data_IF_942076679404
#
_entry.id   IF_942076679404
#
_cell.length_a   1.000
_cell.length_b   1.000
_cell.length_c   1.000
_cell.angle_alpha   90.00
_cell.angle_beta   90.00
_cell.angle_gamma   90.00
#
_symmetry.space_group_name_H-M   'P 1'
#
loop_
_entity.id
_entity.type
_entity.pdbx_description
1 polymer ?
#
# COMPACT_ATOMS: atom_id res chain seq x y z
N UNK A 1 -29.88 -36.53 43.79
CA UNK A 1 -30.46 -35.66 43.11
C UNK A 1 -29.22 -34.46 43.02
N UNK A 2 -28.00 -33.82 41.97
CA UNK A 2 -27.72 -32.94 42.10
C UNK A 2 -27.28 -32.94 40.33
N UNK A 3 -28.10 -32.42 39.65
CA UNK A 3 -27.94 -32.20 38.54
C UNK A 3 -27.22 -30.71 38.62
N UNK A 4 -25.81 -30.82 38.21
CA UNK A 4 -24.93 -30.01 37.50
C UNK A 4 -25.31 -29.57 36.43
N UNK A 5 -25.76 -27.93 36.17
CA UNK A 5 -26.23 -27.25 35.08
C UNK A 5 -24.54 -26.74 34.45
N UNK A 6 -24.50 -27.02 33.12
CA UNK A 6 -23.39 -27.17 31.87
C UNK A 6 -23.37 -25.84 31.77
N UNK A 7 -21.82 -25.67 32.12
CA UNK A 7 -20.91 -24.16 32.46
C UNK A 7 -21.54 -23.65 30.62
N UNK A 8 -21.89 -22.04 31.15
CA UNK A 8 -22.16 -21.47 30.06
C UNK A 8 -20.94 -20.84 28.88
N UNK A 9 -20.61 -21.18 27.90
CA UNK A 9 -19.80 -21.25 26.98
C UNK A 9 -18.85 -19.93 27.02
N UNK A 10 -17.56 -20.26 27.39
CA UNK A 10 -16.22 -19.04 27.62
C UNK A 10 -16.30 -18.00 26.52
N UNK A 11 -16.41 -16.85 27.31
CA UNK A 11 -16.28 -15.52 26.81
C UNK A 11 -14.96 -15.47 25.68
N UNK A 12 -14.12 -16.60 25.82
CA UNK A 12 -12.49 -16.59 24.87
C UNK A 12 -12.83 -17.04 23.52
N UNK A 13 -14.24 -17.77 23.37
CA UNK A 13 -14.03 -18.44 21.64
C UNK A 13 -14.79 -17.31 20.71
N UNK A 14 -15.44 -16.38 20.93
CA UNK A 14 -15.86 -15.16 20.21
C UNK A 14 -14.57 -14.38 18.93
N UNK A 15 -13.04 -14.71 19.32
CA UNK A 15 -12.41 -14.13 19.23
C UNK A 15 -11.03 -14.69 17.87
N UNK A 16 -11.77 -16.02 17.36
CA UNK A 16 -10.73 -16.69 16.76
C UNK A 16 -10.56 -16.05 15.04
N UNK A 17 -11.84 -16.31 14.54
CA UNK A 17 -12.21 -15.97 13.13
C UNK A 17 -12.19 -14.71 13.02
N UNK A 18 -13.15 -13.75 14.06
CA UNK A 18 -12.84 -12.35 13.87
C UNK A 18 -11.37 -11.68 14.06
N UNK A 19 -9.96 -12.78 14.68
CA UNK A 19 -8.92 -12.30 14.46
C UNK A 19 -8.21 -12.94 13.27
N UNK A 20 -8.46 -14.00 12.69
CA UNK A 20 -7.74 -13.95 11.25
C UNK A 20 -8.11 -13.34 10.30
N UNK A 21 -9.49 -12.63 9.97
CA UNK A 21 -10.39 -11.41 9.77
C UNK A 21 -9.69 -10.32 9.37
N UNK A 22 -9.21 -9.86 11.11
CA UNK A 22 -8.81 -8.33 11.42
C UNK A 22 -7.30 -8.55 11.01
N UNK A 23 -6.72 -9.77 11.20
CA UNK A 23 -4.98 -10.10 10.66
C UNK A 23 -4.81 -9.20 9.07
N UNK A 24 -6.09 -9.76 8.43
CA UNK A 24 -5.67 -9.69 7.04
C UNK A 24 -6.27 -8.01 6.82
N UNK A 25 -6.97 -7.75 7.12
CA UNK A 25 -7.32 -6.29 7.59
C UNK A 25 -6.66 -5.10 7.43
N UNK A 26 -5.97 -5.88 9.10
CA UNK A 26 -4.32 -5.42 9.13
C UNK A 26 -2.89 -4.99 8.36
N UNK A 27 -3.35 -6.22 7.67
CA UNK A 27 -2.13 -6.08 6.26
C UNK A 27 -2.19 -5.52 5.73
N UNK A 28 -3.26 -5.52 5.10
CA UNK A 28 -4.15 -4.02 4.06
C UNK A 28 -3.71 -2.49 4.00
N UNK A 29 -3.58 -2.35 6.06
CA UNK A 29 -3.40 -0.73 6.37
C UNK A 29 -1.82 -1.20 6.39
N UNK A 30 -1.27 -1.86 6.63
CA UNK A 30 0.02 -2.21 6.89
C UNK A 30 1.20 -1.88 5.58
N UNK A 31 0.14 -2.45 4.62
CA UNK A 31 0.35 -2.48 3.11
C UNK A 31 0.11 -1.42 2.43
N UNK A 32 -0.79 -0.24 2.71
CA UNK A 32 -0.89 0.80 2.06
C UNK A 32 0.32 1.53 3.10
N UNK A 33 0.37 1.95 4.46
CA UNK A 33 1.04 2.76 5.21
C UNK A 33 2.62 2.91 4.23
N UNK A 34 3.01 1.49 3.85
CA UNK A 34 4.16 1.17 3.51
C UNK A 34 4.35 1.60 2.05
N UNK A 35 3.47 1.62 1.15
CA UNK A 35 3.35 1.93 -0.04
C UNK A 35 3.51 3.36 0.35
N UNK A 36 2.77 4.02 0.89
CA UNK A 36 2.52 5.60 1.02
C UNK A 36 4.48 6.24 1.65
N UNK A 37 4.95 5.09 2.68
CA UNK A 37 6.26 5.97 3.11
C UNK A 37 7.09 5.49 2.05
N UNK A 38 7.52 4.73 0.91
CA UNK A 38 8.22 4.56 0.36
C UNK A 38 7.35 5.68 -1.09
N UNK A 39 6.60 5.93 -1.67
CA UNK A 39 5.96 7.02 -2.69
C UNK A 39 6.72 8.57 -1.62
N UNK A 40 5.79 8.53 -0.75
CA UNK A 40 6.82 10.15 0.43
C UNK A 40 8.14 10.10 0.00
N UNK A 41 9.06 8.95 0.31
CA UNK A 41 10.71 9.20 0.09
C UNK A 41 10.99 9.05 -0.85
N UNK A 42 10.55 8.36 -2.02
CA UNK A 42 11.34 8.64 -3.44
C UNK A 42 10.39 10.39 -4.12
N UNK A 43 9.31 11.01 -3.70
CA UNK A 43 8.64 11.87 -4.31
C UNK A 43 9.71 13.33 -4.01
N UNK A 44 9.69 13.13 -2.17
CA UNK A 44 11.05 13.68 -1.20
C UNK A 44 12.16 14.08 -2.19
N UNK A 45 12.88 12.86 -2.74
CA UNK A 45 14.48 12.68 -3.33
C UNK A 45 14.14 13.56 -4.98
N UNK A 46 12.84 13.18 -5.76
CA UNK A 46 12.97 13.78 -7.08
C UNK A 46 12.70 14.95 -7.20
N UNK A 47 11.92 16.27 -5.68
CA UNK A 47 11.83 16.75 -5.37
C UNK A 47 12.98 17.85 -5.22
N UNK A 48 14.00 17.15 -4.23
CA UNK A 48 14.99 17.62 -4.33
C UNK A 48 16.08 17.86 -6.00
N UNK A 49 15.96 16.73 -6.22
CA UNK A 49 16.53 16.51 -7.57
C UNK A 49 16.15 17.43 -8.89
N UNK A 50 14.70 17.69 -8.79
CA UNK A 50 14.00 19.47 -9.40
C UNK A 50 14.58 20.71 -8.99
N UNK A 51 14.77 21.08 -7.61
CA UNK A 51 15.18 21.68 -6.92
C UNK A 51 16.59 22.55 -7.58
N UNK A 52 17.21 21.03 -7.45
CA UNK A 52 18.67 21.25 -8.33
C UNK A 52 18.64 21.64 -9.45
N UNK A 53 17.95 21.10 -10.39
CA UNK A 53 17.99 21.38 -11.97
C UNK A 53 17.44 22.61 -11.76
N UNK A 54 16.20 23.41 -11.11
CA UNK A 54 15.82 24.66 -11.67
C UNK A 54 16.90 25.47 -11.01
N UNK A 55 17.42 25.85 -9.55
CA UNK A 55 18.69 26.38 -9.25
C UNK A 55 19.81 26.41 -10.61
N UNK A 56 20.00 25.33 -11.24
CA UNK A 56 20.97 25.40 -12.58
C UNK A 56 20.55 25.76 -14.05
N UNK A 57 19.12 25.74 -13.99
CA UNK A 57 18.64 26.46 -15.04
C UNK A 57 18.56 27.97 -14.91
N UNK A 58 17.82 28.49 -13.70
CA UNK A 58 18.58 29.87 -13.12
C UNK A 58 19.74 30.69 -13.19
N UNK A 59 20.57 29.66 -12.96
CA UNK A 59 22.07 30.17 -13.00
C UNK A 59 22.55 30.29 -14.34
N UNK A 60 21.95 29.31 -15.07
CA UNK A 60 21.77 29.51 -16.80
C UNK A 60 21.46 30.62 -17.30
N UNK A 61 20.06 31.12 -17.13
CA UNK A 61 19.92 32.12 -17.50
C UNK A 61 20.46 33.15 -17.02
N UNK A 62 20.83 33.43 -15.88
CA UNK A 62 21.77 34.52 -15.00
C UNK A 62 23.16 35.26 -16.01
N UNK A 63 24.07 33.86 -16.35
CA UNK A 63 24.76 33.69 -17.49
C UNK A 63 24.48 34.19 -18.70
N UNK A 64 23.46 34.13 -19.17
CA UNK A 64 22.76 34.43 -20.89
C UNK A 64 22.45 35.65 -20.57
N UNK A 65 22.11 36.41 -19.18
CA UNK A 65 22.00 37.69 -19.34
C UNK A 65 23.50 38.92 -19.52
N UNK A 66 24.41 37.89 -18.58
CA UNK A 66 25.63 38.77 -18.73
C UNK A 66 26.36 38.78 -19.79
N UNK A 67 25.75 38.07 -20.92
CA UNK A 67 26.44 37.83 -22.00
C UNK A 67 25.57 38.66 -22.77
N UNK A 68 24.14 38.69 -22.77
CA UNK A 68 23.55 39.62 -23.63
C UNK A 68 24.11 41.27 -23.12
N UNK A 69 24.38 41.35 -21.61
CA UNK A 69 24.46 42.45 -21.24
C UNK A 69 26.03 43.07 -21.90
N UNK A 70 26.71 42.36 -21.59
CA UNK A 70 27.91 42.63 -22.54
C UNK A 70 27.78 42.77 -24.19
N UNK A 71 27.45 41.63 -24.82
CA UNK A 71 26.69 42.42 -26.02
C UNK A 71 26.09 43.85 -26.27
N UNK A 72 25.38 44.16 -25.50
CA UNK A 72 24.04 45.66 -25.61
C UNK A 72 24.74 46.35 -25.32
N UNK A 73 25.86 46.50 -23.85
CA UNK A 73 26.71 47.52 -23.62
C UNK A 73 28.02 47.64 -24.87
N UNK A 74 28.04 46.88 -25.34
CA UNK A 74 29.67 47.02 -26.78
C UNK A 74 28.45 47.18 -27.95
N UNK A 75 27.40 46.91 -28.31
CA UNK A 75 26.53 47.87 -29.17
C UNK A 75 26.47 49.38 -28.98
N UNK A 76 26.56 49.87 -27.64
CA UNK A 76 25.81 51.63 -27.70
C UNK A 76 27.24 51.97 -27.88
N UNK A 77 28.32 51.25 -27.05
CA UNK A 77 29.93 51.87 -27.35
C UNK A 77 30.01 52.19 -28.70
N UNK A 78 29.51 51.06 -29.80
CA UNK A 78 29.87 51.07 -31.35
C UNK A 78 28.78 52.99 -31.62
N UNK A 79 27.97 52.64 -31.26
CA UNK A 79 26.76 53.79 -31.82
C UNK A 79 27.59 55.31 -31.19
N UNK A 80 27.90 55.86 -30.10
CA UNK A 80 28.68 56.72 -29.73
C UNK A 80 29.72 56.86 -29.99
N UNK A 81 30.50 55.92 -30.16
CA UNK A 81 32.02 55.87 -30.94
C UNK A 81 31.53 56.50 -32.37
N UNK A 82 30.84 55.90 -33.08
CA UNK A 82 30.10 56.14 -34.36
C UNK A 82 29.75 57.71 -34.54
N UNK A 83 28.84 58.25 -33.40
CA UNK A 83 28.84 59.81 -32.90
C UNK A 83 29.58 60.66 -32.98
N UNK A 84 30.95 60.28 -32.41
CA UNK A 84 31.78 61.39 -32.57
C UNK A 84 32.28 61.75 -33.72
N UNK A 85 31.85 61.25 -34.81
CA UNK A 85 32.72 61.69 -36.14
C UNK A 85 31.08 62.29 -36.86
N UNK A 86 30.18 62.07 -36.02
CA UNK A 86 28.31 63.01 -36.95
C UNK A 86 28.37 63.49 -36.45
N UNK A 87 28.38 64.14 -34.97
CA UNK A 87 27.71 65.19 -34.18
C UNK A 87 29.68 65.97 -33.73
N UNK A 88 30.06 65.26 -33.68
CA UNK A 88 31.82 65.69 -33.08
C UNK A 88 32.37 65.39 -31.62
N UNK A 89 33.36 64.96 -31.47
CA UNK A 89 34.13 64.33 -30.24
C UNK A 89 33.17 64.53 -28.77
N UNK A 90 32.87 66.02 -28.99
CA UNK A 90 33.13 66.22 -27.60
C UNK A 90 31.07 66.16 -27.49
N UNK A 91 30.62 66.49 -28.26
CA UNK A 91 29.15 66.00 -28.22
C UNK A 91 28.84 64.69 -27.90
N UNK A 92 29.49 64.46 -28.74
CA UNK A 92 28.72 62.46 -28.78
C UNK A 92 29.17 61.82 -27.11
N UNK A 93 30.13 62.71 -26.38
CA UNK A 93 30.41 61.91 -25.19
C UNK A 93 30.31 62.51 -24.14
N UNK A 94 29.41 63.77 -24.26
CA UNK A 94 28.73 64.92 -22.96
C UNK A 94 28.02 64.06 -22.61
N UNK A 95 26.76 63.71 -23.77
CA UNK A 95 25.58 63.00 -23.59
C UNK A 95 24.49 63.88 -23.08
N UNK A 96 23.74 63.22 -22.70
CA UNK A 96 22.26 63.70 -22.17
C UNK A 96 21.16 62.79 -22.72
N UNK A 97 19.49 63.33 -22.37
CA UNK A 97 18.62 62.05 -22.59
C UNK A 97 18.64 62.20 -24.22
N UNK A 98 17.68 60.49 -24.36
CA UNK A 98 18.26 60.24 -26.39
C UNK A 98 19.35 59.88 -26.41
N UNK A 99 20.41 60.04 -26.20
CA UNK A 99 21.86 60.00 -26.57
C UNK A 99 22.33 58.64 -26.82
N UNK A 100 23.12 58.15 -28.04
CA UNK A 100 24.03 56.79 -27.27
C UNK A 100 24.50 56.59 -26.17
N UNK A 101 25.33 57.64 -26.07
CA UNK A 101 25.89 58.04 -24.87
C UNK A 101 25.33 57.49 -23.59
N UNK A 102 24.09 57.59 -23.23
CA UNK A 102 23.22 57.59 -22.36
C UNK A 102 23.11 56.38 -22.43
N UNK A 103 22.28 55.79 -23.83
CA UNK A 103 22.08 54.21 -23.85
C UNK A 103 23.45 53.63 -23.11
N UNK A 104 24.77 53.77 -23.35
CA UNK A 104 25.81 52.91 -23.15
C UNK A 104 26.10 53.19 -21.17
N UNK A 105 25.58 54.29 -20.51
CA UNK A 105 25.70 54.48 -19.07
C UNK A 105 24.96 53.64 -18.66
N UNK A 106 23.49 53.44 -19.13
CA UNK A 106 22.03 52.39 -18.55
C UNK A 106 22.74 51.27 -18.78
N UNK A 107 23.01 50.84 -20.25
CA UNK A 107 23.56 49.47 -20.85
C UNK A 107 24.68 48.68 -19.28
N UNK A 108 25.51 49.70 -19.51
CA UNK A 108 26.61 49.24 -18.58
C UNK A 108 26.52 48.84 -16.98
N UNK A 109 25.20 50.16 -16.10
CA UNK A 109 24.70 50.27 -15.31
C UNK A 109 23.92 48.91 -15.21
N UNK A 110 23.33 48.58 -15.77
CA UNK A 110 22.37 47.47 -15.52
C UNK A 110 23.18 45.98 -16.07
N UNK A 111 24.36 46.21 -16.71
CA UNK A 111 25.27 44.99 -16.63
C UNK A 111 25.93 44.98 -15.39
N UNK A 112 26.53 45.67 -15.15
CA UNK A 112 27.78 45.72 -13.62
C UNK A 112 26.34 45.39 -12.49
N UNK A 113 25.15 45.17 -11.97
CA UNK A 113 24.10 45.23 -11.24
C UNK A 113 24.03 43.57 -11.69
N UNK A 114 24.23 43.06 -12.59
CA UNK A 114 23.83 41.96 -13.17
C UNK A 114 25.39 40.66 -12.26
N UNK A 115 26.23 41.65 -13.04
CA UNK A 115 27.73 40.99 -12.14
C UNK A 115 27.51 40.95 -10.53
N UNK A 116 26.99 41.91 -9.91
CA UNK A 116 26.72 42.31 -8.15
C UNK A 116 25.71 41.35 -7.84
N UNK A 117 24.73 40.78 -8.53
CA UNK A 117 23.35 40.19 -8.32
C UNK A 117 23.55 38.65 -8.69
N UNK A 118 24.63 37.99 -9.04
CA UNK A 118 24.41 36.43 -9.58
C UNK A 118 24.56 35.76 -8.55
N UNK A 119 23.48 34.75 -8.39
CA UNK A 119 23.97 34.06 -7.34
C UNK A 119 24.38 32.19 -7.65
N UNK A 120 26.40 33.17 -6.82
CA UNK A 120 27.24 32.32 -7.39
C UNK A 120 27.11 30.75 -6.43
N UNK A 121 26.00 30.45 -5.64
CA UNK A 121 25.83 29.36 -4.79
C UNK A 121 26.04 27.92 -5.42
N UNK A 122 25.59 27.67 -6.65
CA UNK A 122 25.25 26.94 -7.24
C UNK A 122 26.53 26.45 -8.54
N UNK A 123 27.54 27.22 -8.43
CA UNK A 123 28.68 27.52 -9.31
C UNK A 123 29.78 26.50 -8.87
N UNK A 124 30.50 25.85 -9.87
CA UNK A 124 31.22 24.77 -9.31
C UNK A 124 32.53 26.37 -9.23
N UNK A 125 34.47 25.69 -8.90
CA UNK A 125 35.06 26.42 -8.16
C UNK A 125 35.49 27.39 -9.76
N UNK A 126 35.79 26.42 -10.62
CA UNK A 126 36.02 26.75 -12.12
C UNK A 126 35.07 27.44 -12.79
N UNK A 127 34.13 27.85 -12.59
CA UNK A 127 32.67 28.52 -12.95
C UNK A 127 32.97 29.95 -12.30
N UNK A 128 33.18 30.03 -10.67
CA UNK A 128 33.59 30.64 -10.11
C UNK A 128 34.99 31.42 -10.35
N UNK A 129 36.16 30.77 -11.18
CA UNK A 129 37.22 31.42 -11.66
C UNK A 129 36.78 32.44 -13.01
N UNK A 130 35.89 31.52 -13.69
CA UNK A 130 35.43 32.25 -15.18
C UNK A 130 34.30 33.13 -15.21
N UNK A 131 33.34 33.30 -14.02
CA UNK A 131 32.82 34.64 -13.71
C UNK A 131 33.85 35.75 -12.74
N UNK A 132 34.81 35.57 -12.39
CA UNK A 132 35.94 36.56 -11.91
C UNK A 132 36.62 36.92 -13.10
N UNK A 133 37.01 36.05 -13.80
CA UNK A 133 37.89 36.37 -14.94
C UNK A 133 36.47 37.47 -15.69
N UNK A 134 35.50 37.22 -16.42
CA UNK A 134 34.33 38.33 -16.84
C UNK A 134 34.34 39.36 -16.14
N UNK A 135 34.19 39.82 -14.68
CA UNK A 135 34.05 40.58 -13.84
C UNK A 135 35.36 41.27 -13.93
N UNK A 136 36.46 40.91 -14.47
CA UNK A 136 37.56 41.88 -13.82
C UNK A 136 38.02 42.39 -15.47
N UNK A 137 38.00 41.42 -16.86
CA UNK A 137 37.70 41.88 -17.83
C UNK A 137 35.91 43.04 -18.03
N UNK A 138 35.25 42.72 -17.38
CA UNK A 138 33.78 43.75 -17.18
C UNK A 138 34.81 45.16 -16.90
N UNK A 139 34.87 45.29 -15.99
CA UNK A 139 35.84 46.59 -15.05
C UNK A 139 36.85 47.19 -15.66
N UNK A 140 37.86 46.29 -16.44
CA UNK A 140 38.94 46.74 -17.49
C UNK A 140 38.54 47.51 -18.76
N UNK A 141 37.11 46.66 -19.44
CA UNK A 141 36.58 47.51 -20.32
C UNK A 141 35.70 48.77 -20.44
N UNK A 142 35.22 48.83 -18.63
CA UNK A 142 34.75 50.50 -18.33
C UNK A 142 35.90 51.25 -18.14
N UNK A 143 36.53 50.66 -17.59
CA UNK A 143 37.61 52.11 -17.26
C UNK A 143 38.39 52.10 -18.61
N UNK A 144 38.85 51.22 -20.05
CA UNK A 144 38.91 51.33 -20.97
C UNK A 144 37.62 52.49 -22.12
N UNK A 145 36.56 52.91 -21.42
CA UNK A 145 35.70 53.25 -22.03
C UNK A 145 35.98 55.00 -21.46
N UNK A 146 36.17 54.48 -20.28
CA UNK A 146 36.53 56.19 -19.53
C UNK A 146 37.57 56.74 -20.44
N UNK A 147 38.58 56.22 -20.34
CA UNK A 147 39.96 56.62 -21.00
C UNK A 147 39.57 57.14 -22.78
N UNK A 148 38.85 56.35 -23.60
CA UNK A 148 38.08 57.05 -24.82
C UNK A 148 37.47 58.31 -24.38
N UNK A 149 36.42 58.42 -23.82
CA UNK A 149 36.17 59.31 -23.22
C UNK A 149 36.43 60.73 -23.19
N UNK A 150 37.41 60.55 -22.13
CA UNK A 150 38.59 61.19 -21.34
C UNK A 150 39.22 61.88 -23.17
N UNK A 151 39.60 61.16 -23.72
CA UNK A 151 40.24 61.47 -25.39
C UNK A 151 39.74 62.39 -26.07
N UNK A 152 38.05 61.66 -26.55
CA UNK A 152 37.15 62.59 -27.20
C UNK A 152 36.58 63.74 -26.61
N UNK A 153 37.10 63.96 -25.72
CA UNK A 153 36.74 65.58 -24.74
C UNK A 153 37.87 66.47 -24.66
N UNK A 154 38.73 66.29 -25.42
CA UNK A 154 39.71 66.93 -26.01
C UNK A 154 39.18 67.57 -26.77
N UNK A 155 38.32 67.26 -27.90
CA UNK A 155 37.81 68.02 -29.16
C UNK A 155 39.18 68.31 -30.00
N UNK A 156 40.47 67.51 -30.09
CA UNK A 156 41.11 67.30 -30.93
C UNK A 156 41.43 66.34 -32.47
N UNK A 157 41.49 66.30 -33.48
CA UNK A 157 42.46 65.31 -34.36
C UNK A 157 42.63 64.07 -33.43
N UNK A 158 43.77 64.50 -32.65
CA UNK A 158 44.40 63.07 -31.96
C UNK A 158 43.88 62.42 -31.01
N UNK A 159 43.17 63.47 -30.28
CA UNK A 159 41.92 63.07 -29.22
C UNK A 159 41.21 62.06 -29.79
N UNK A 160 40.50 62.09 -30.82
CA UNK A 160 38.99 61.48 -31.87
C UNK A 160 40.26 60.01 -32.23
N UNK A 161 41.19 60.24 -32.66
CA UNK A 161 41.73 59.05 -32.93
C UNK A 161 42.50 58.32 -31.51
N UNK A 162 42.89 58.39 -30.73
CA UNK A 162 43.42 57.85 -29.99
C UNK A 162 42.28 57.39 -29.38
N UNK A 163 40.74 58.08 -28.73
CA UNK A 163 39.56 57.18 -28.49
C UNK A 163 39.06 56.12 -29.32
N UNK A 164 39.21 56.52 -30.52
CA UNK A 164 38.79 55.50 -31.55
C UNK A 164 40.01 54.05 -31.46
N UNK A 165 40.94 54.47 -31.39
CA UNK A 165 42.07 53.49 -30.78
C UNK A 165 41.80 52.78 -29.89
N UNK A 166 41.31 53.03 -28.63
CA UNK A 166 40.82 52.47 -27.14
C UNK A 166 40.03 51.44 -27.73
N UNK A 167 38.49 51.98 -28.40
CA UNK A 167 37.18 51.21 -28.91
C UNK A 167 37.60 50.39 -29.49
N UNK A 168 37.95 50.55 -30.93
CA UNK A 168 38.25 49.73 -31.85
C UNK A 168 39.25 48.64 -32.20
N UNK A 169 40.06 49.00 -31.35
CA UNK A 169 41.67 48.13 -31.49
C UNK A 169 42.42 47.86 -30.24
N UNK A 170 41.56 48.12 -28.88
CA UNK A 170 42.62 48.72 -28.05
C UNK A 170 42.02 47.77 -26.88
N UNK A 171 41.82 48.22 -25.58
CA UNK A 171 41.31 47.36 -24.31
C UNK A 171 40.17 47.34 -24.38
N UNK A 172 39.28 47.82 -24.98
CA UNK A 172 37.74 47.43 -25.19
C UNK A 172 37.29 46.62 -26.06
N UNK A 173 37.97 46.10 -27.06
CA UNK A 173 38.09 44.83 -27.94
C UNK A 173 38.63 43.82 -27.46
N UNK A 174 39.51 43.87 -26.51
CA UNK A 174 40.35 42.73 -26.15
C UNK A 174 39.86 42.25 -24.39
N UNK A 175 38.73 43.20 -23.64
CA UNK A 175 38.58 42.80 -22.95
C UNK A 175 36.69 42.57 -22.99
N UNK A 176 36.60 42.84 -23.79
CA UNK A 176 34.84 42.66 -24.53
C UNK A 176 35.27 41.07 -25.36
N UNK A 177 35.87 40.59 -25.58
CA UNK A 177 36.44 39.60 -26.68
C UNK A 177 37.16 38.33 -25.42
N UNK A 178 37.50 38.32 -24.34
CA UNK A 178 37.89 37.77 -22.82
C UNK A 178 36.51 37.45 -22.20
N UNK A 179 35.66 38.52 -22.36
CA UNK A 179 34.78 38.36 -21.14
C UNK A 179 33.21 37.23 -22.32
N UNK A 180 33.01 37.41 -23.32
CA UNK A 180 32.15 36.75 -24.40
C UNK A 180 32.95 35.14 -24.38
N UNK A 181 34.38 35.17 -24.22
CA UNK A 181 34.79 33.62 -23.96
C UNK A 181 34.53 32.85 -22.94
N UNK A 182 35.22 33.58 -21.81
CA UNK A 182 34.63 33.03 -20.47
C UNK A 182 33.01 32.93 -20.26
N UNK A 183 32.29 33.97 -20.47
CA UNK A 183 30.92 33.79 -20.45
C UNK A 183 30.32 32.34 -21.36
N UNK A 184 30.98 31.82 -22.80
CA UNK A 184 30.66 30.86 -23.25
C UNK A 184 31.26 29.64 -22.89
N UNK A 185 32.53 29.45 -22.32
CA UNK A 185 32.80 28.63 -21.31
C UNK A 185 32.10 28.15 -20.59
N UNK A 186 31.62 29.22 -19.57
CA UNK A 186 30.49 29.43 -18.14
C UNK A 186 29.57 28.49 -18.09
N UNK A 187 28.92 28.96 -19.59
CA UNK A 187 27.12 29.10 -20.09
C UNK A 187 27.19 27.42 -20.31
N UNK A 188 28.27 27.04 -21.12
CA UNK A 188 28.35 25.59 -21.91
C UNK A 188 28.70 24.85 -20.48
N UNK A 189 29.65 25.06 -19.72
CA UNK A 189 29.44 24.37 -17.84
C UNK A 189 28.15 24.21 -17.36
N UNK A 190 27.45 24.90 -17.25
CA UNK A 190 26.39 25.38 -17.01
C UNK A 190 25.18 24.69 -17.54
N UNK A 191 25.32 24.91 -19.02
CA UNK A 191 24.31 23.82 -19.83
C UNK A 191 24.81 22.26 -19.74
N UNK A 192 25.82 21.58 -19.52
CA UNK A 192 26.43 20.28 -19.85
C UNK A 192 25.77 19.68 -18.19
N UNK A 193 25.91 20.60 -17.00
CA UNK A 193 25.71 20.23 -15.62
C UNK A 193 23.66 20.44 -15.54
N UNK A 194 23.33 20.79 -16.37
CA UNK A 194 21.83 20.94 -17.00
C UNK A 194 21.14 19.72 -17.33
N UNK A 195 22.21 19.25 -18.36
CA UNK A 195 21.47 18.47 -19.57
C UNK A 195 21.76 17.00 -18.49
N UNK A 196 23.31 16.64 -17.69
CA UNK A 196 22.94 15.72 -16.93
C UNK A 196 22.39 15.93 -15.52
N UNK A 197 21.69 16.91 -14.81
CA UNK A 197 20.71 16.93 -14.09
C UNK A 197 20.02 16.42 -14.70
N UNK A 198 18.94 16.68 -15.67
CA UNK A 198 17.98 16.34 -16.72
C UNK A 198 17.72 14.89 -16.48
N UNK A 199 18.73 14.20 -17.06
CA UNK A 199 18.90 12.83 -17.24
C UNK A 199 18.69 12.14 -15.38
N UNK A 200 19.20 12.31 -14.68
CA UNK A 200 19.48 12.31 -13.14
C UNK A 200 17.73 12.34 -12.71
N UNK A 201 16.94 13.58 -13.04
CA UNK A 201 15.62 13.78 -12.74
C UNK A 201 14.84 12.40 -13.22
N UNK A 202 14.99 12.01 -14.71
CA UNK A 202 14.50 11.40 -15.85
C UNK A 202 14.30 9.75 -14.95
N UNK A 203 15.68 9.69 -14.96
CA UNK A 203 16.06 7.93 -14.09
C UNK A 203 15.16 8.24 -12.84
N UNK A 204 15.07 8.97 -11.70
CA UNK A 204 14.65 9.04 -10.41
C UNK A 204 13.27 8.97 -10.52
N UNK A 205 12.09 9.58 -11.81
CA UNK A 205 11.21 9.37 -11.93
C UNK A 205 10.94 7.96 -12.22
N UNK A 206 11.58 7.45 -13.41
CA UNK A 206 11.74 5.69 -13.52
C UNK A 206 11.57 5.21 -12.41
N UNK A 207 12.70 5.32 -11.30
CA UNK A 207 12.83 4.04 -10.64
C UNK A 207 11.96 4.77 -9.15
N UNK A 208 11.33 5.56 -9.10
CA UNK A 208 9.61 6.18 -8.45
C UNK A 208 9.11 5.34 -8.38
N UNK A 209 8.65 5.51 -9.88
CA UNK A 209 7.32 4.79 -10.81
C UNK A 209 7.42 3.28 -10.36
N UNK A 210 8.80 2.57 -10.66
CA UNK A 210 9.04 0.86 -10.57
C UNK A 210 9.11 0.77 -9.15
N UNK A 211 9.21 1.51 -8.17
CA UNK A 211 9.80 0.92 -7.12
C UNK A 211 8.15 0.96 -6.23
N UNK A 212 6.89 2.02 -6.71
CA UNK A 212 5.66 1.91 -6.20
C UNK A 212 4.88 0.86 -6.37
N UNK A 213 5.11 0.78 -8.35
CA UNK A 213 4.46 -0.55 -8.74
C UNK A 213 5.02 -1.36 -7.83
N UNK A 214 6.40 -2.37 -7.88
CA UNK A 214 6.21 -3.52 -7.40
C UNK A 214 6.19 -3.77 -6.07
N UNK A 215 5.93 -2.38 -5.44
CA UNK A 215 5.77 -2.18 -3.67
C UNK A 215 4.47 -2.83 -4.04
N UNK A 216 3.44 -2.24 -5.11
CA UNK A 216 1.91 -2.38 -4.87
C UNK A 216 1.60 -3.79 -5.11
N UNK A 217 2.39 -3.79 -6.73
CA UNK A 217 2.41 -5.68 -6.99
C UNK A 217 2.79 -7.29 -5.87
N UNK A 218 3.39 -6.43 -4.77
CA UNK A 218 4.32 -7.46 -4.03
C UNK A 218 3.04 -7.49 -2.45
N UNK A 219 2.53 -6.34 -2.42
CA UNK A 219 1.84 -6.41 -1.36
C UNK A 219 0.30 -6.83 -1.66
N UNK A 220 -0.24 -6.35 -2.75
CA UNK A 220 -1.08 -7.04 -3.73
C UNK A 220 -1.41 -8.39 -3.59
N UNK A 221 -0.42 -8.99 -4.15
CA UNK A 221 -0.49 -10.68 -4.13
C UNK A 221 -0.32 -11.04 -2.70
N UNK A 222 0.61 -10.49 -2.01
CA UNK A 222 0.93 -10.67 -0.44
C UNK A 222 -1.15 -10.81 0.18
N UNK A 223 -1.44 -10.12 0.41
CA UNK A 223 -2.81 -9.74 0.55
C UNK A 223 -3.77 -10.84 0.05
N UNK A 224 -3.56 -10.78 -1.41
CA UNK A 224 -4.31 -12.60 -1.92
C UNK A 224 -4.32 -13.24 -1.56
N UNK A 225 -2.34 -13.86 -1.35
CA UNK A 225 -2.38 -14.89 -0.74
C UNK A 225 -3.18 -15.14 0.69
N UNK A 226 -2.82 -14.27 1.84
CA UNK A 226 -3.33 -14.48 3.03
C UNK A 226 -4.60 -14.42 2.90
N UNK A 227 -5.58 -13.82 2.33
CA UNK A 227 -7.38 -13.74 2.04
C UNK A 227 -7.63 -15.16 1.36
N UNK A 228 -6.59 -15.88 0.25
CA UNK A 228 -7.02 -17.17 -0.14
C UNK A 228 -6.80 -18.20 1.17
N UNK A 229 -6.03 -17.95 1.73
CA UNK A 229 -5.51 -18.98 2.48
C UNK A 229 -6.25 -19.18 3.97
N UNK A 230 -6.78 -17.68 4.05
CA UNK A 230 -7.69 -17.78 5.70
C UNK A 230 -8.99 -18.27 5.42
N UNK A 231 -9.48 -17.61 3.80
CA UNK A 231 -10.96 -18.39 2.92
C UNK A 231 -10.80 -20.34 3.14
N UNK A 232 -9.64 -20.54 2.18
CA UNK A 232 -9.59 -21.68 2.38
C UNK A 232 -9.62 -23.00 3.43
N UNK A 233 -8.79 -22.05 4.68
CA UNK A 233 -9.20 -22.53 5.43
C UNK A 233 -10.31 -22.87 6.39
N UNK A 234 -11.12 -21.70 6.50
CA UNK A 234 -12.18 -21.26 7.10
C UNK A 234 -13.74 -22.48 6.19
N UNK A 235 -13.53 -22.59 4.80
CA UNK A 235 -14.34 -22.98 3.87
C UNK A 235 -14.41 -25.03 4.47
N UNK A 236 -13.07 -25.27 3.99
CA UNK A 236 -12.34 -26.30 4.59
C UNK A 236 -13.23 -26.70 6.15
N UNK A 237 -13.26 -26.41 7.33
CA UNK A 237 -13.32 -26.54 8.42
C UNK A 237 -15.15 -26.28 8.43
N UNK A 238 -16.05 -25.67 7.82
CA UNK A 238 -17.33 -25.31 7.19
C UNK A 238 -17.67 -26.95 7.03
N UNK A 239 -16.99 -27.12 6.00
CA UNK A 239 -17.69 -28.20 5.51
C UNK A 239 -17.42 -29.46 6.23
N UNK A 240 -16.77 -30.29 6.94
CA UNK A 240 -16.03 -30.73 7.88
C UNK A 240 -17.52 -31.02 8.88
N UNK A 241 -17.43 -29.77 9.23
CA UNK A 241 -18.91 -29.75 9.95
C UNK A 241 -19.95 -30.14 9.48
N UNK A 242 -20.08 -29.45 8.27
CA UNK A 242 -21.42 -29.43 7.30
C UNK A 242 -21.44 -31.14 7.23
N UNK A 243 -20.63 -31.73 6.90
CA UNK A 243 -20.56 -33.92 6.56
C UNK A 243 -21.25 -34.09 7.99
N UNK A 244 -20.49 -33.81 8.69
CA UNK A 244 -21.11 -34.06 10.09
C UNK A 244 -22.08 -34.13 10.25
N UNK A 245 -23.06 -32.82 9.97
CA UNK A 245 -24.48 -32.75 10.27
C UNK A 245 -25.11 -33.14 9.42
N UNK A 246 -24.66 -33.67 8.08
CA UNK A 246 -25.71 -34.23 7.16
C UNK A 246 -25.44 -35.73 7.65
N UNK A 247 -24.32 -36.04 7.87
CA UNK A 247 -24.44 -37.48 8.19
C UNK A 247 -25.67 -37.83 9.79
N UNK A 248 -25.27 -37.04 10.55
CA UNK A 248 -26.17 -36.92 12.30
C UNK A 248 -27.60 -36.78 11.31
N UNK A 249 -28.01 -35.68 10.37
CA UNK A 249 -29.61 -35.73 9.80
C UNK A 249 -30.10 -37.21 8.93
N UNK A 250 -29.09 -37.97 8.63
CA UNK A 250 -29.51 -39.28 7.90
C UNK A 250 -29.28 -40.45 9.12
N UNK A 251 -29.00 -40.12 10.28
CA UNK A 251 -28.96 -41.02 11.00
C UNK A 251 -27.85 -42.30 11.12
N UNK A 252 -26.88 -41.53 10.41
CA UNK A 252 -25.38 -42.18 10.63
C UNK A 252 -24.99 -41.43 11.63
N UNK A 253 -25.17 -41.99 12.83
CA UNK A 253 -24.16 -41.41 14.47
C UNK A 253 -22.63 -41.59 14.09
N UNK A 254 -22.11 -42.32 12.85
CA UNK A 254 -20.76 -43.17 12.88
C UNK A 254 -19.86 -41.76 12.57
N UNK A 255 -20.01 -41.19 12.24
CA UNK A 255 -19.58 -39.92 11.69
C UNK A 255 -18.73 -38.88 12.78
N UNK A 256 -17.17 -38.72 13.23
CA UNK A 256 -17.42 -37.33 14.42
C UNK A 256 -17.55 -36.08 13.91
N UNK A 257 -17.85 -35.30 14.90
CA UNK A 257 -17.22 -33.89 14.39
C UNK A 257 -16.08 -33.21 15.27
N UNK A 258 -14.81 -33.45 14.47
CA UNK A 258 -13.51 -32.97 15.19
C UNK A 258 -13.25 -31.42 14.66
N UNK A 259 -12.56 -30.73 15.62
CA UNK A 259 -12.34 -29.59 15.36
C UNK A 259 -10.53 -28.78 15.99
N UNK A 260 -9.20 -29.29 15.24
CA UNK A 260 -8.82 -29.33 16.01
C UNK A 260 -7.81 -27.40 16.50
N UNK A 261 -9.04 -26.88 16.55
CA UNK A 261 -8.60 -25.06 17.23
C UNK A 261 -9.20 -24.79 17.98
N UNK A 262 -9.12 -23.63 18.65
CA UNK A 262 -9.66 -22.96 19.84
C UNK A 262 -10.66 -21.41 19.09
N UNK A 263 -11.42 -21.60 18.39
CA UNK A 263 -12.17 -20.78 17.45
C UNK A 263 -13.58 -20.78 17.55
N UNK A 264 -14.10 -20.24 16.95
CA UNK A 264 -15.95 -20.16 16.98
C UNK A 264 -16.62 -21.56 16.18
N UNK A 265 -15.79 -21.97 15.29
CA UNK A 265 -15.64 -23.32 14.20
C UNK A 265 -15.47 -24.08 15.35
N UNK A 266 -15.07 -24.19 16.33
CA UNK A 266 -14.74 -25.42 16.93
C UNK A 266 -15.53 -25.28 18.17
N UNK A 267 -16.50 -24.40 18.93
CA UNK A 267 -17.51 -24.32 19.86
C UNK A 267 -18.23 -25.48 18.65
N UNK A 268 -18.76 -24.94 17.49
CA UNK A 268 -19.93 -25.25 16.44
C UNK A 268 -19.64 -26.72 16.46
N UNK A 269 -18.32 -27.23 16.28
CA UNK A 269 -18.28 -28.34 16.13
C UNK A 269 -18.22 -29.21 17.44
N UNK A 270 -17.78 -28.88 19.00
CA UNK A 270 -17.83 -29.44 19.92
C UNK A 270 -19.61 -29.64 20.49
N UNK A 271 -20.64 -28.44 19.68
CA UNK A 271 -22.06 -28.90 20.06
C UNK A 271 -22.51 -29.87 18.69
N UNK A 272 -22.27 -30.25 18.29
CA UNK A 272 -22.66 -31.11 17.05
C UNK A 272 -21.97 -32.55 17.62
N UNK A 273 -20.76 -32.74 17.82
CA UNK A 273 -20.76 -33.87 18.69
C UNK A 273 -21.12 -34.23 19.57
N UNK A 274 -21.18 -33.68 20.58
CA UNK A 274 -22.36 -33.48 21.61
C UNK A 274 -23.99 -34.07 21.21
N UNK A 275 -24.53 -33.30 20.65
CA UNK A 275 -25.67 -33.83 20.12
C UNK A 275 -25.35 -35.45 19.46
N UNK A 276 -24.74 -35.84 18.96
CA UNK A 276 -23.72 -37.10 18.03
C UNK A 276 -24.19 -37.88 18.93
N UNK A 277 -23.47 -37.83 20.29
CA UNK A 277 -23.16 -38.47 21.58
C UNK A 277 -24.43 -38.92 22.17
N UNK A 278 -25.15 -37.58 22.22
CA UNK A 278 -26.43 -37.64 23.01
C UNK A 278 -28.04 -38.52 22.37
N UNK A 279 -27.44 -38.57 20.89
CA UNK A 279 -28.36 -39.80 20.19
C UNK A 279 -27.96 -41.19 20.21
N UNK A 280 -26.54 -40.95 20.24
CA UNK A 280 -26.67 -42.38 19.83
C UNK A 280 -26.35 -42.84 21.38
N UNK A 281 -26.55 -42.32 22.63
CA UNK A 281 -27.19 -43.39 23.72
C UNK A 281 -28.15 -43.11 24.34
N UNK A 282 -28.90 -42.52 23.40
CA UNK A 282 -30.44 -42.26 23.13
C UNK A 282 -31.01 -43.52 22.37
N UNK A 283 -30.48 -43.80 21.09
CA UNK A 283 -30.75 -44.99 20.70
C UNK A 283 -30.14 -46.27 21.61
N UNK A 284 -29.39 -46.30 22.25
CA UNK A 284 -28.50 -47.36 22.93
C UNK A 284 -29.81 -47.63 24.01
N UNK A 285 -30.26 -46.90 24.66
CA UNK A 285 -31.14 -46.90 25.60
C UNK A 285 -32.41 -47.34 25.11
N UNK A 286 -32.98 -46.85 24.04
CA UNK A 286 -34.06 -47.66 23.19
C UNK A 286 -33.96 -48.88 22.82
N UNK A 287 -32.79 -49.16 22.16
CA UNK A 287 -32.62 -50.62 22.04
C UNK A 287 -32.50 -51.44 23.35
N UNK A 288 -32.03 -51.68 24.38
CA UNK A 288 -32.02 -51.80 25.54
C UNK A 288 -33.47 -52.15 26.27
N UNK A 289 -34.00 -50.90 25.88
CA UNK A 289 -36.10 -50.78 26.52
C UNK A 289 -36.06 -52.55 25.46
N UNK A 290 -35.96 -52.04 24.37
CA UNK A 290 -37.02 -52.74 23.22
C UNK A 290 -36.19 -54.12 23.64
N UNK A 291 -35.02 -54.67 24.03
CA UNK A 291 -34.54 -56.01 24.13
C UNK A 291 -35.53 -57.04 25.45
N UNK A 292 -35.27 -55.99 26.65
CA UNK A 292 -36.16 -56.50 27.63
C UNK A 292 -37.73 -56.47 27.57
N UNK A 293 -38.35 -55.48 26.50
CA UNK A 293 -39.54 -55.57 26.38
C UNK A 293 -39.56 -57.02 25.25
N UNK A 294 -39.01 -57.64 24.40
CA UNK A 294 -38.66 -58.84 24.01
C UNK A 294 -38.75 -60.12 24.84
N UNK A 295 -37.59 -59.83 25.90
CA UNK A 295 -37.69 -60.73 26.95
C UNK A 295 -38.87 -60.78 27.77
N UNK A 296 -39.49 -60.04 28.03
CA UNK A 296 -40.88 -59.38 28.76
C UNK A 296 -41.96 -59.99 28.42
N UNK A 297 -42.13 -60.26 26.91
CA UNK A 297 -43.12 -60.71 26.36
C UNK A 297 -42.58 -62.63 26.01
N UNK A 298 -41.69 -62.50 25.65
CA UNK A 298 -41.05 -64.18 25.68
C UNK A 298 -41.46 -64.78 26.75
N UNK A 299 -41.18 -64.36 28.25
CA UNK A 299 -41.87 -64.76 29.42
C UNK A 299 -43.36 -64.98 29.33
N UNK A 300 -43.83 -63.68 28.91
CA UNK A 300 -45.39 -63.69 29.35
C UNK A 300 -46.11 -64.89 28.35
N UNK A 301 -45.69 -65.00 26.91
CA UNK A 301 -45.75 -66.37 26.29
C UNK A 301 -45.95 -67.46 26.63
N UNK A 302 -44.82 -67.75 27.49
CA UNK A 302 -44.36 -68.65 28.59
C UNK A 302 -45.60 -69.10 29.14
N UNK A 303 -45.42 -67.78 30.16
CA UNK A 303 -46.67 -67.74 31.25
C UNK A 303 -48.19 -68.64 30.65
N UNK A 304 -48.61 -67.88 29.45
CA UNK A 304 -49.59 -68.03 28.68
C UNK A 304 -49.61 -69.69 28.16
N UNK A 305 -48.70 -70.46 27.85
CA UNK A 305 -48.63 -71.88 27.79
C UNK A 305 -48.89 -72.59 28.72
N UNK A 306 -48.03 -72.07 29.90
CA UNK A 306 -48.27 -72.76 30.85
C UNK A 306 -49.84 -72.58 31.71
N UNK A 307 -50.50 -71.19 31.65
CA UNK A 307 -52.10 -71.41 32.15
C UNK A 307 -52.59 -72.30 31.35
N UNK A 308 -52.67 -71.95 29.67
CA UNK A 308 -53.14 -73.16 28.78
C UNK A 308 -53.20 -74.41 29.13
N UNK A 309 -52.00 -75.08 29.25
CA UNK A 309 -51.65 -76.71 29.93
C UNK A 309 -52.63 -76.80 31.07
N UNK A 310 -52.08 -75.63 32.25
CA UNK A 310 -52.97 -75.88 33.45
C UNK A 310 -54.39 -75.73 33.32
N UNK A 311 -54.98 -74.87 32.79
CA UNK A 311 -56.72 -75.22 32.44
C UNK A 311 -56.90 -76.03 31.82
N UNK A 312 -56.04 -76.76 31.21
CA UNK A 312 -56.22 -77.89 30.44
C UNK A 312 -56.56 -79.28 31.30
N UNK A 313 -55.67 -79.31 32.65
CA UNK A 313 -55.49 -80.05 33.37
C UNK A 313 -56.80 -79.86 34.30
N UNK A 314 -57.37 -78.64 34.44
CA UNK A 314 -57.91 -78.56 35.42
C UNK A 314 -59.66 -78.72 35.15
N UNK A 315 -59.52 -78.74 33.62
CA UNK A 315 -60.61 -79.33 32.55
C UNK A 315 -60.60 -80.76 32.72
N UNK A 316 -59.55 -81.65 32.69
CA UNK A 316 -59.59 -82.77 32.85
C UNK A 316 -59.70 -83.44 34.35
N UNK A 317 -59.79 -82.72 35.57
CA UNK A 317 -59.74 -82.84 36.67
C UNK A 317 -60.82 -82.68 36.89
N UNK A 318 -61.73 -81.47 36.43
CA UNK A 318 -63.18 -81.56 36.18
C UNK A 318 -64.09 -82.29 35.76
N UNK A 319 -63.74 -83.06 34.25
CA UNK A 319 -64.36 -83.91 33.70
C UNK A 319 -63.79 -85.46 34.82
N UNK A 320 -62.94 -85.41 35.46
CA UNK A 320 -62.89 -86.86 36.54
C UNK A 320 -63.90 -86.85 37.54
N UNK A 321 -63.93 -85.80 37.85
CA UNK A 321 -64.69 -84.90 39.33
C UNK A 321 -66.01 -85.67 39.05
N UNK A 322 -66.75 -84.59 37.01
CA UNK A 322 -68.18 -85.66 37.07
C UNK A 322 -68.47 -86.64 36.67
N UNK A 323 -67.19 -87.26 36.28
CA UNK A 323 -67.37 -89.03 36.05
C UNK A 323 -67.43 -89.56 37.38
N UNK A 324 -66.97 -89.06 38.84
CA UNK A 324 -66.74 -89.67 40.05
C UNK A 324 -68.26 -88.68 40.76
N UNK A 325 -68.44 -88.15 40.23
CA UNK A 325 -69.94 -87.92 40.71
C UNK A 325 -71.06 -88.09 39.76
N UNK A 326 -70.76 -88.50 38.82
CA UNK A 326 -71.71 -89.52 37.69
C UNK A 326 -71.63 -91.13 38.76
N UNK A 327 -70.27 -91.47 38.76
CA UNK A 327 -69.81 -92.86 39.62
C UNK A 327 -70.94 -92.84 41.06
N UNK A 328 -70.83 -91.55 41.96
CA UNK A 328 -71.60 -92.10 43.36
C UNK A 328 -73.02 -91.78 43.07
N UNK A 329 -73.56 -90.72 41.92
CA UNK A 329 -75.02 -90.42 41.69
C UNK A 329 -75.36 -92.02 41.24
N UNK A 330 -74.51 -92.93 40.46
CA UNK A 330 -75.02 -94.43 40.40
C UNK A 330 -74.61 -95.75 42.15
N UNK A 331 -74.04 -95.30 43.29
CA UNK A 331 -73.90 -95.89 44.06
C UNK A 331 -75.33 -95.48 45.27
N UNK A 332 -75.83 -94.48 44.94
CA UNK A 332 -77.18 -94.07 45.36
C UNK A 332 -78.24 -94.84 44.49
N UNK A 333 -78.20 -95.77 44.72
CA UNK A 333 -79.97 -96.41 44.34
C UNK A 333 -80.11 -97.64 44.88
N UNK A 334 -81.25 -96.98 46.05
CA UNK A 334 -81.29 -98.41 47.74
C UNK A 334 -81.94 -99.27 47.10
N UNK A 335 -81.22 -100.73 47.35
CA UNK A 335 -81.89 -101.86 47.45
C UNK A 335 -82.71 -101.93 48.05
N UNK A 336 -83.57 -103.51 48.10
CA UNK A 336 -85.21 -103.10 48.74
C UNK A 336 -84.98 -104.05 50.15
N UNK A 337 -86.34 -104.10 50.78
CA UNK A 337 -86.11 -104.77 52.48
C UNK A 337 -87.20 -105.94 52.46
N UNK A 338 -87.04 -106.87 52.62
CA UNK A 338 -87.54 -107.95 53.31
C UNK A 338 -86.77 -108.83 54.38
N UNK A 339 -87.70 -109.59 55.33
CA UNK A 339 -89.42 -109.72 55.16
C UNK A 339 -89.54 -109.69 57.29
N UNK A 340 -90.71 -109.77 57.40
CA UNK A 340 -91.32 -110.30 58.45
C UNK A 340 -93.10 -110.62 58.28
N UNK A 341 -92.81 -112.39 58.69
CA UNK A 341 -93.86 -113.00 59.35
C UNK A 341 -95.55 -112.37 58.30
#
# INVERSE_FOLDING_TARGET
MSTALPGAPSRTSRRGVLRQILTVGLLGLLAAVIVGAVAVVNVSRMREANTQLATLEKLGDEVQDLRFGNSDTNGWQGFYAWDTRKLGPVEAVEGGPDTNREGFVEAAKATTALFDGIDTTAMTAEEKTLLTEMRTNWDAYLAGDDEAVAAFRTGTPAGLEKGTKIIDEGVCVTTYDAIDTAGRKLGDSVASRIEGQREIVADRARDTVAAVVLTLLLFTALAIFAAVRVATRLIRRIRAAQTSIEALGIGDLTVPCESGTSDEIDAIAAAIERARVSMRDVIAAVQDASTRVGESSSGLSAVADRLGTSSNTTRRRLEEIAGSTTEVTHSVTPSPPQPRR
#
